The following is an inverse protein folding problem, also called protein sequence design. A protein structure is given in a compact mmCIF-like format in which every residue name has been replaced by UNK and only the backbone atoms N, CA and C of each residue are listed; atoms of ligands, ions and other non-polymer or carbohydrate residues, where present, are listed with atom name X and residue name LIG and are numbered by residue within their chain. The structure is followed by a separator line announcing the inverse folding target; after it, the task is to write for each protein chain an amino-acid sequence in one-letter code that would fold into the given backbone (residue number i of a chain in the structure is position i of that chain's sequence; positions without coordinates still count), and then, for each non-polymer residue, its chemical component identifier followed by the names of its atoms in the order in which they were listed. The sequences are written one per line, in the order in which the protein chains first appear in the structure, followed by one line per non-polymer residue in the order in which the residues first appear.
data_IF_940422371632
#
_entry.id   IF_940422371632
#
_cell.length_a   1.000
_cell.length_b   1.000
_cell.length_c   1.000
_cell.angle_alpha   90.00
_cell.angle_beta   90.00
_cell.angle_gamma   90.00
#
_symmetry.space_group_name_H-M   'P 1'
#
loop_
_entity.id
_entity.type
_entity.pdbx_description
1 polymer ?
#
# COMPACT_ATOMS: atom_id res chain seq x y z
N UNK A 1 7.95 19.33 7.57
CA UNK A 1 7.06 17.69 7.89
C UNK A 1 8.54 16.91 7.25
N UNK A 2 9.37 15.98 8.34
CA UNK A 2 10.55 15.64 7.78
C UNK A 2 10.57 13.76 7.27
N UNK A 3 10.19 13.91 6.00
CA UNK A 3 10.19 12.56 5.57
C UNK A 3 11.08 11.65 6.56
N UNK A 4 10.85 10.18 6.40
CA UNK A 4 11.57 9.39 7.66
C UNK A 4 12.71 9.11 6.79
N UNK A 5 13.85 9.41 7.70
CA UNK A 5 15.68 9.30 7.23
C UNK A 5 15.75 7.93 7.34
N UNK A 6 14.34 6.79 7.69
CA UNK A 6 14.72 5.04 6.97
C UNK A 6 13.85 4.71 7.44
N UNK A 7 13.66 3.49 6.65
CA UNK A 7 12.74 2.60 6.17
C UNK A 7 12.66 0.91 6.69
N UNK A 8 11.90 0.69 7.93
CA UNK A 8 11.77 -0.89 8.56
C UNK A 8 11.40 -1.81 7.62
N UNK A 9 12.28 -2.49 7.01
CA UNK A 9 11.70 -3.67 6.15
C UNK A 9 11.94 -4.96 6.61
N UNK A 10 11.18 -5.51 6.16
CA UNK A 10 11.07 -7.27 6.46
C UNK A 10 11.79 -7.99 5.85
N UNK A 11 12.98 -8.88 6.02
CA UNK A 11 13.20 -9.65 4.77
C UNK A 11 12.78 -10.42 4.54
N UNK A 12 12.32 -10.88 3.17
CA UNK A 12 11.99 -11.64 2.59
C UNK A 12 11.91 -13.00 2.89
N UNK A 13 13.46 -13.56 3.37
CA UNK A 13 13.45 -15.10 3.66
C UNK A 13 13.15 -15.43 5.27
N UNK A 14 13.96 -14.50 5.97
CA UNK A 14 14.14 -14.78 7.47
C UNK A 14 13.27 -13.83 8.13
N UNK A 15 12.27 -13.10 7.37
CA UNK A 15 11.61 -12.21 8.41
C UNK A 15 11.81 -11.41 9.60
N UNK A 16 13.24 -11.02 9.37
CA UNK A 16 13.98 -9.90 10.82
C UNK A 16 13.34 -8.31 9.99
N UNK A 17 13.54 -7.60 10.80
CA UNK A 17 13.28 -6.47 10.68
C UNK A 17 14.81 -5.81 10.48
N UNK A 18 14.98 -5.16 8.97
CA UNK A 18 16.13 -4.66 8.73
C UNK A 18 15.53 -3.10 8.69
N UNK A 19 16.39 -1.93 9.14
CA UNK A 19 16.29 -0.77 9.30
C UNK A 19 17.70 -0.32 7.81
N UNK A 20 16.78 0.47 6.85
CA UNK A 20 16.87 0.62 5.61
C UNK A 20 17.18 2.29 5.39
N UNK A 21 18.47 2.59 5.54
CA UNK A 21 18.34 4.28 5.22
C UNK A 21 17.60 4.64 4.07
N UNK A 22 17.54 6.25 3.86
CA UNK A 22 16.60 6.72 3.03
C UNK A 22 17.69 6.39 1.26
N UNK A 23 19.24 6.96 1.33
CA UNK A 23 19.72 7.38 0.72
C UNK A 23 20.11 5.63 -0.06
N UNK A 24 19.82 4.53 0.72
CA UNK A 24 20.12 3.40 0.64
C UNK A 24 18.85 2.39 -0.82
N UNK A 25 17.43 3.64 -0.42
CA UNK A 25 16.98 3.37 -1.65
C UNK A 25 17.24 3.29 -2.97
N UNK A 26 16.45 2.13 -3.79
CA UNK A 26 16.99 2.26 -5.16
C UNK A 26 18.25 1.13 -5.50
N UNK A 27 19.34 0.67 -4.21
CA UNK A 27 20.15 0.31 -4.14
C UNK A 27 19.92 -1.62 -3.26
N UNK A 28 20.49 -2.56 -3.80
CA UNK A 28 20.41 -3.70 -2.82
C UNK A 28 20.51 -3.92 -1.89
N UNK A 29 19.74 -3.86 -0.89
CA UNK A 29 20.00 -3.94 0.56
C UNK A 29 20.07 -5.54 0.62
N UNK A 30 21.06 -5.61 2.00
CA UNK A 30 21.61 -6.83 2.17
C UNK A 30 20.75 -7.04 3.99
N UNK A 31 19.95 -8.03 3.95
CA UNK A 31 19.26 -8.56 5.28
C UNK A 31 20.96 -8.87 6.61
N UNK A 32 20.67 -8.39 7.50
CA UNK A 32 21.67 -8.34 8.42
C UNK A 32 22.07 -9.67 9.66
N UNK A 33 21.05 -10.62 9.65
CA UNK A 33 20.79 -11.73 9.52
C UNK A 33 21.03 -12.94 8.46
N UNK A 34 20.61 -12.99 7.57
CA UNK A 34 20.87 -13.92 6.85
C UNK A 34 21.38 -13.88 5.46
N UNK A 35 21.86 -12.54 5.47
CA UNK A 35 22.74 -11.94 4.02
C UNK A 35 21.52 -11.82 2.70
N UNK A 36 19.90 -12.52 2.52
CA UNK A 36 19.74 -12.06 1.91
C UNK A 36 19.40 -11.04 1.19
N UNK A 37 19.19 -10.55 -0.03
CA UNK A 37 19.19 -9.15 -0.91
C UNK A 37 17.46 -8.94 -0.35
N UNK A 38 17.10 -7.72 -0.13
CA UNK A 38 15.97 -6.70 0.25
C UNK A 38 15.52 -5.93 -0.86
N UNK A 39 14.96 -6.12 -1.41
CA UNK A 39 14.84 -5.29 -2.57
C UNK A 39 13.93 -3.84 -1.75
N UNK A 40 14.36 -2.67 -2.08
CA UNK A 40 14.33 -1.65 -1.81
C UNK A 40 13.37 -0.64 -2.85
N UNK A 41 13.79 -0.97 -4.40
CA UNK A 41 12.62 -0.74 -5.12
C UNK A 41 11.09 -0.60 -5.18
N UNK A 42 10.93 -1.59 -4.04
CA UNK A 42 9.13 -1.46 -3.94
C UNK A 42 8.89 -0.27 -2.98
N UNK A 43 9.88 0.83 -2.75
CA UNK A 43 9.47 2.12 -2.10
C UNK A 43 9.77 2.75 -3.09
N UNK A 44 9.65 2.35 -4.01
CA UNK A 44 9.89 3.58 -5.44
C UNK A 44 8.65 3.42 -6.59
N UNK A 45 7.65 2.12 -5.99
CA UNK A 45 6.60 2.33 -7.19
C UNK A 45 5.75 3.06 -7.31
N UNK A 46 5.27 3.67 -8.54
CA UNK A 46 4.70 4.76 -9.05
C UNK A 46 3.81 4.57 -9.70
N UNK A 47 2.61 3.52 -9.65
CA UNK A 47 1.65 2.75 -10.03
C UNK A 47 1.44 1.75 -8.34
N UNK A 48 -0.30 1.74 -8.88
CA UNK A 48 -1.03 0.71 -7.92
C UNK A 48 -0.28 -0.63 -7.98
N UNK A 49 -0.46 -0.95 -7.06
CA UNK A 49 0.32 -2.44 -6.96
C UNK A 49 -0.89 -3.62 -6.92
N UNK A 50 -0.97 -4.51 -7.68
CA UNK A 50 -1.88 -5.43 -7.38
C UNK A 50 -2.02 -6.31 -6.42
N UNK A 51 -3.37 -6.43 -5.43
CA UNK A 51 -2.73 -7.02 -3.98
C UNK A 51 -3.99 -8.51 -4.02
N UNK A 52 -3.13 -9.62 -3.29
CA UNK A 52 -3.92 -10.59 -3.54
C UNK A 52 -4.45 -10.96 -2.40
N UNK A 53 -5.06 -11.90 -1.65
CA UNK A 53 -5.32 -12.56 -0.47
C UNK A 53 -3.83 -13.45 0.08
N UNK A 54 -2.89 -13.46 -0.54
CA UNK A 54 -1.65 -14.20 -0.62
C UNK A 54 -0.58 -13.12 -0.20
N UNK A 55 -0.39 -11.93 -0.54
CA UNK A 55 0.39 -11.16 -0.60
C UNK A 55 0.27 -9.75 -0.03
N UNK A 56 -1.38 -9.80 0.52
CA UNK A 56 -1.88 -8.59 1.26
C UNK A 56 -1.35 -8.37 2.47
N UNK A 57 -0.60 -9.31 3.45
CA UNK A 57 0.04 -9.03 4.48
C UNK A 57 1.22 -8.81 3.84
N UNK A 58 1.97 -8.97 3.58
CA UNK A 58 3.65 -8.49 3.04
C UNK A 58 3.27 -7.40 2.47
N UNK A 59 2.44 -7.23 1.65
CA UNK A 59 2.61 -5.69 0.86
C UNK A 59 1.75 -4.60 0.91
N UNK A 60 0.87 -4.76 2.33
CA UNK A 60 0.15 -3.46 3.00
C UNK A 60 0.39 -4.12 4.32
N UNK A 61 0.44 -4.80 5.01
CA UNK A 61 0.49 -5.49 6.70
C UNK A 61 1.85 -4.48 7.11
N UNK A 62 3.01 -5.23 6.30
CA UNK A 62 4.39 -4.88 6.64
C UNK A 62 4.50 -3.92 5.85
N UNK A 63 3.97 -3.11 5.01
CA UNK A 63 4.71 -2.16 4.18
C UNK A 63 5.86 -1.34 5.66
N UNK A 64 7.07 -0.67 4.78
CA UNK A 64 7.43 -0.08 5.41
C UNK A 64 7.04 1.58 4.92
N UNK A 65 6.31 2.06 3.85
CA UNK A 65 5.22 3.15 4.11
C UNK A 65 3.69 3.05 4.84
N UNK A 66 3.18 3.92 5.07
CA UNK A 66 1.57 3.74 4.94
C UNK A 66 1.14 3.44 3.76
N UNK A 67 -0.47 2.66 3.47
CA UNK A 67 -0.64 2.30 2.95
C UNK A 67 -2.19 2.38 2.45
N UNK A 68 -2.73 2.49 0.77
CA UNK A 68 -4.10 2.35 0.96
C UNK A 68 -4.11 1.76 -0.07
N UNK A 69 -5.22 0.76 -0.27
CA UNK A 69 -6.02 -0.06 -0.95
C UNK A 69 -7.40 0.41 -1.17
N UNK A 70 -7.48 0.48 -2.47
CA UNK A 70 -8.15 0.30 -3.37
C UNK A 70 -9.21 -1.10 -3.63
N UNK A 71 -10.49 -1.03 -2.97
CA UNK A 71 -11.05 -2.14 -3.18
C UNK A 71 -12.29 -2.37 -4.24
N UNK A 72 -11.98 -3.05 -5.56
CA UNK A 72 -12.74 -2.88 -6.32
C UNK A 72 -13.66 -4.38 -6.79
N UNK A 73 -14.20 -4.03 -8.04
CA UNK A 73 -14.47 -5.10 -9.14
C UNK A 73 -14.71 -5.25 -10.34
N UNK A 74 -14.35 -5.43 -11.62
CA UNK A 74 -14.81 -4.62 -13.00
C UNK A 74 -15.83 -4.20 -12.89
N UNK A 75 -17.60 -4.84 -12.35
CA UNK A 75 -18.37 -4.71 -12.88
C UNK A 75 -19.21 -3.24 -12.24
N UNK A 76 -17.55 -3.05 -11.45
CA UNK A 76 -18.55 -1.86 -10.84
C UNK A 76 -18.36 -0.44 -11.06
N UNK A 77 -19.04 0.29 -12.06
CA UNK A 77 -19.11 1.51 -12.84
C UNK A 77 -18.53 2.35 -12.16
N UNK A 78 -18.67 2.87 -10.60
CA UNK A 78 -17.87 3.97 -10.10
C UNK A 78 -16.38 3.79 -9.25
N UNK A 79 -16.35 2.71 -9.10
CA UNK A 79 -14.46 1.53 -9.13
C UNK A 79 -13.68 2.13 -10.52
N UNK A 80 -13.95 1.52 -11.99
CA UNK A 80 -13.57 2.10 -12.86
C UNK A 80 -13.49 3.90 -12.99
N UNK A 81 -13.99 4.77 -12.93
CA UNK A 81 -14.10 6.18 -12.54
C UNK A 81 -12.82 6.45 -11.30
N UNK A 82 -12.75 5.98 -10.40
CA UNK A 82 -11.87 6.11 -9.22
C UNK A 82 -10.56 5.54 -9.57
N UNK A 83 -10.60 4.72 -10.64
CA UNK A 83 -9.41 3.51 -11.42
C UNK A 83 -8.00 4.85 -11.82
N UNK A 84 -8.09 5.33 -12.34
CA UNK A 84 -7.50 6.53 -13.18
C UNK A 84 -7.20 7.75 -11.85
N UNK A 85 -7.98 7.81 -11.02
CA UNK A 85 -7.23 8.94 -9.97
C UNK A 85 -6.33 7.97 -8.60
N UNK A 86 -6.48 7.00 -8.79
CA UNK A 86 -5.76 5.92 -7.94
C UNK A 86 -3.97 5.68 -8.64
N UNK A 87 -4.33 5.82 -9.81
CA UNK A 87 -3.21 5.83 -11.04
C UNK A 87 -2.17 6.96 -10.66
N UNK A 88 -2.84 8.40 -11.14
CA UNK A 88 -2.31 9.45 -10.82
C UNK A 88 -1.51 9.54 -9.14
N UNK A 89 -2.62 8.92 -7.95
CA UNK A 89 -1.94 9.36 -6.50
C UNK A 89 -0.93 8.63 -6.40
N UNK A 90 -0.67 7.16 -6.94
CA UNK A 90 0.35 6.76 -6.88
C UNK A 90 1.86 7.10 -7.50
N UNK A 91 1.65 7.56 -8.40
CA UNK A 91 2.93 8.74 -8.94
C UNK A 91 3.20 9.57 -8.28
N UNK A 92 2.10 10.54 -7.80
CA UNK A 92 2.50 11.89 -7.05
C UNK A 92 3.10 10.96 -5.68
N UNK A 93 2.75 10.01 -4.88
CA UNK A 93 3.41 9.43 -3.89
C UNK A 93 4.59 8.65 -3.79
N UNK A 94 5.04 8.45 -4.88
CA UNK A 94 6.36 7.09 -5.03
C UNK A 94 6.83 7.88 -3.50
N UNK A 95 7.73 6.75 -3.25
CA UNK A 95 8.55 6.77 -1.59
C UNK A 95 7.93 7.33 -0.64
N UNK A 96 6.27 7.80 -0.68
CA UNK A 96 5.85 8.30 0.50
C UNK A 96 4.80 7.07 1.33
N UNK A 97 3.23 7.00 0.14
CA UNK A 97 2.63 6.14 0.28
C UNK A 97 2.53 5.04 -0.94
N UNK A 98 1.89 3.61 -0.39
CA UNK A 98 1.86 2.52 -1.12
C UNK A 98 0.66 2.29 -1.46
N UNK A 99 0.40 2.63 -2.79
CA UNK A 99 -0.70 2.47 -3.38
C UNK A 99 -0.94 1.19 -4.05
N UNK A 100 -2.62 0.53 -3.37
CA UNK A 100 -2.87 -0.97 -3.61
C UNK A 100 -4.63 -1.24 -4.49
N UNK A 101 -4.58 -2.17 -4.95
CA UNK A 101 -5.19 -2.36 -5.33
C UNK A 101 -5.92 -3.93 -5.86
N UNK A 102 -7.14 -4.25 -4.80
CA UNK A 102 -7.47 -5.68 -4.61
C UNK A 102 -9.01 -5.69 -5.37
N UNK A 103 -9.09 -6.74 -6.38
CA UNK A 103 -10.31 -7.13 -6.39
C UNK A 103 -11.34 -7.79 -5.56
N UNK A 104 -12.04 -7.48 -4.80
CA UNK A 104 -12.81 -8.01 -4.13
C UNK A 104 -13.35 -9.67 -4.20
N UNK A 105 -13.93 -9.84 -5.80
CA UNK A 105 -14.35 -11.11 -6.43
C UNK A 105 -13.28 -12.16 -6.01
N UNK A 106 -12.33 -11.68 -6.48
CA UNK A 106 -10.68 -12.89 -6.24
C UNK A 106 -10.06 -12.90 -4.83
N UNK A 107 -10.33 -11.77 -4.22
CA UNK A 107 -9.79 -11.94 -2.23
C UNK A 107 -11.12 -12.08 -1.61
N UNK A 108 -12.06 -12.91 -1.11
CA UNK A 108 -12.54 -12.93 -0.51
C UNK A 108 -12.48 -12.97 1.04
N UNK A 109 -11.03 -13.73 1.44
CA UNK A 109 -10.83 -13.82 2.63
C UNK A 109 -10.50 -12.30 3.03
N UNK A 110 -9.65 -11.51 2.44
CA UNK A 110 -9.60 -10.29 2.70
C UNK A 110 -10.61 -8.94 3.17
N UNK A 111 -11.63 -9.79 1.84
CA UNK A 111 -12.80 -8.65 2.22
C UNK A 111 -13.89 -8.94 3.27
N UNK A 112 -13.61 -10.31 3.47
CA UNK A 112 -14.45 -11.04 4.05
C UNK A 112 -13.51 -10.20 5.69
N UNK A 113 -12.62 -10.32 5.69
CA UNK A 113 -11.74 -9.58 7.11
C UNK A 113 -11.91 -8.09 8.04
N UNK A 114 -11.79 -7.26 6.39
CA UNK A 114 -12.52 -6.41 6.66
C UNK A 114 -13.87 -5.57 6.68
N UNK A 115 -14.86 -6.22 6.61
CA UNK A 115 -16.08 -6.34 6.15
C UNK A 115 -16.47 -5.23 5.06
N UNK A 116 -15.73 -5.63 3.79
CA UNK A 116 -15.98 -4.36 2.79
C UNK A 116 -17.45 -5.49 1.92
N UNK A 117 -18.29 -4.36 2.47
CA UNK A 117 -19.96 -4.34 2.26
C UNK A 117 -20.50 -3.92 0.78
N UNK A 118 -19.51 -3.15 0.62
CA UNK A 118 -19.50 -1.74 -1.04
C UNK A 118 -18.12 -1.83 -1.06
N UNK A 119 -18.42 -1.20 -2.58
CA UNK A 119 -17.23 -1.22 -3.08
C UNK A 119 -18.24 0.33 -4.24
N UNK A 120 -16.77 1.65 -4.54
CA UNK A 120 -15.55 1.15 -4.19
C UNK A 120 -15.35 1.70 -2.24
N UNK A 121 -14.42 0.60 -2.07
CA UNK A 121 -14.16 0.56 -0.42
C UNK A 121 -12.40 0.97 -0.44
N UNK A 122 -11.72 2.37 0.20
CA UNK A 122 -9.96 2.92 0.57
C UNK A 122 -9.97 2.27 1.65
N UNK A 123 -9.75 1.35 1.81
CA UNK A 123 -9.15 1.15 2.91
C UNK A 123 -7.74 1.70 3.28
N UNK A 124 -7.08 2.21 4.80
CA UNK A 124 -6.12 2.77 4.95
C UNK A 124 -5.53 2.80 6.19
N UNK A 125 -4.25 1.95 5.71
CA UNK A 125 -3.07 1.49 6.70
C UNK A 125 -2.11 2.14 7.05
N UNK A 126 -1.61 2.20 8.26
CA UNK A 126 -0.46 2.99 8.86
C UNK A 126 0.61 1.49 9.70
N UNK A 127 1.80 1.40 9.59
CA UNK A 127 2.37 0.44 10.44
C UNK A 127 1.73 -0.67 10.62
N UNK A 128 1.20 -0.87 9.72
CA UNK A 128 0.62 -2.74 10.10
C UNK A 128 -0.98 -2.20 10.81
N UNK A 129 -1.51 -1.03 10.92
CA UNK A 129 -3.05 -1.26 11.59
C UNK A 129 -4.28 -0.59 10.65
N UNK A 130 -5.00 -0.63 10.64
CA UNK A 130 -5.98 -0.06 9.82
C UNK A 130 -6.79 1.20 10.40
N UNK A 131 -6.37 2.06 10.07
CA UNK A 131 -6.64 3.74 10.54
C UNK A 131 -7.35 4.52 9.96
N UNK A 132 -8.14 4.21 8.85
CA UNK A 132 -9.26 4.38 8.36
C UNK A 132 -10.15 4.07 7.23
N UNK A 133 -11.61 3.73 6.99
CA UNK A 133 -12.14 3.61 5.74
C UNK A 133 -12.95 4.17 4.72
N UNK A 134 -12.90 4.62 3.62
CA UNK A 134 -13.73 5.42 3.36
C UNK A 134 -14.49 4.40 1.86
N UNK A 135 -16.00 4.60 2.09
CA UNK A 135 -16.65 4.06 1.14
C UNK A 135 -17.77 4.72 0.25
N UNK A 136 -17.43 4.08 -0.77
CA UNK A 136 -18.04 5.54 -2.17
C UNK A 136 -17.15 5.85 -3.21
N UNK A 137 -17.75 6.10 -4.02
CA UNK A 137 -16.61 6.80 -4.86
C UNK A 137 -16.97 8.01 -4.53
N UNK A 138 -15.56 9.10 -4.37
CA UNK A 138 -15.23 9.72 -3.70
C UNK A 138 -14.14 11.12 -4.66
N UNK A 139 -14.22 12.72 -4.59
CA UNK A 139 -13.42 13.30 -5.47
C UNK A 139 -12.12 12.90 -4.81
N UNK A 140 -10.79 12.89 -5.73
CA UNK A 140 -9.27 13.07 -5.79
C UNK A 140 -9.22 13.89 -4.50
N UNK A 141 -9.77 14.89 -3.74
CA UNK A 141 -9.48 15.90 -2.83
C UNK A 141 -9.61 15.16 -1.37
N UNK A 142 -10.84 14.45 -1.25
CA UNK A 142 -11.30 13.86 -0.51
C UNK A 142 -9.78 12.80 0.00
N UNK A 143 -9.53 12.02 -0.63
CA UNK A 143 -8.57 10.91 -0.56
C UNK A 143 -6.88 11.36 -0.35
N UNK A 144 -7.36 12.82 -0.78
CA UNK A 144 -5.74 13.22 -0.37
C UNK A 144 -5.76 13.62 1.16
N UNK A 145 -7.24 14.55 0.98
CA UNK A 145 -6.98 14.55 2.92
C UNK A 145 -6.89 13.71 4.14
N UNK A 146 -7.59 12.30 3.66
CA UNK A 146 -7.23 11.83 4.05
C UNK A 146 -5.94 11.05 4.03
N UNK A 147 -5.44 10.79 3.27
CA UNK A 147 -4.05 10.61 3.43
C UNK A 147 -2.97 11.68 4.06
N UNK A 148 -3.51 12.96 3.96
CA UNK A 148 -2.45 14.36 4.81
C UNK A 148 -1.69 14.01 5.89
N UNK A 149 -2.21 13.61 6.76
CA UNK A 149 -1.73 13.04 7.88
C UNK A 149 -0.40 11.91 7.91
N UNK A 150 -0.61 11.66 6.78
CA UNK A 150 0.82 10.52 6.54
C UNK A 150 1.86 10.31 5.30
N UNK A 151 1.42 11.35 4.63
CA UNK A 151 2.39 12.76 3.45
C UNK A 151 3.82 13.19 4.34
#
# INVERSE_FOLDING_TARGET
MTQADSFIMHCPQCKIRNRIPKEKVGAVAKCGKCGQDIDTDILNIGSPVIITDKDFYDQIINSPLPAILDCWAPWCGPCQMMGPFMDELAADWKGKIRVGKMNVDENPKTSAQYQIHSIPTLLIFNKGSLVNSLTGALPKNNIIQAMSPFL
#
